data_IF_809443019028
#
_entry.id   IF_809443019028
#
_cell.length_a   1.000
_cell.length_b   1.000
_cell.length_c   1.000
_cell.angle_alpha   90.00
_cell.angle_beta   90.00
_cell.angle_gamma   90.00
#
_symmetry.space_group_name_H-M   'P 1'
#
loop_
_entity.id
_entity.type
_entity.pdbx_description
1 polymer ?
#
# COMPACT_ATOMS: atom_id res chain seq x y z
N UNK A 1 2.86 -6.74 23.97
CA UNK A 1 3.76 -5.14 23.06
C UNK A 1 2.39 -4.51 22.73
N UNK A 2 2.25 -3.27 23.59
CA UNK A 2 1.07 -2.26 23.66
C UNK A 2 1.37 -2.08 21.44
N UNK A 3 -0.19 -2.26 20.90
CA UNK A 3 -0.43 -1.92 19.78
C UNK A 3 -0.03 -0.55 19.47
N UNK A 4 0.84 0.28 19.98
CA UNK A 4 0.47 1.97 19.17
C UNK A 4 1.55 2.35 18.77
N UNK A 5 1.85 1.86 17.76
CA UNK A 5 2.76 2.16 16.47
C UNK A 5 2.09 3.22 15.55
N UNK A 6 1.56 4.52 16.36
CA UNK A 6 1.04 5.60 16.01
C UNK A 6 1.86 6.05 14.45
N UNK A 7 1.55 5.64 13.43
CA UNK A 7 2.04 6.27 12.37
C UNK A 7 2.48 8.00 12.78
N UNK A 8 3.54 8.31 12.49
CA UNK A 8 4.49 9.42 13.15
C UNK A 8 4.43 10.23 11.64
N UNK A 9 3.69 11.43 11.96
CA UNK A 9 3.10 12.35 10.30
C UNK A 9 4.61 13.22 10.45
N UNK A 10 5.30 13.62 9.03
CA UNK A 10 6.21 13.73 9.36
C UNK A 10 5.94 15.83 9.19
N UNK A 11 4.70 16.10 9.16
CA UNK A 11 4.12 17.35 9.80
C UNK A 11 2.90 17.44 10.13
N UNK A 12 2.37 17.76 11.47
CA UNK A 12 1.36 17.62 12.53
C UNK A 12 0.56 18.62 11.87
N UNK A 13 0.60 19.53 10.86
CA UNK A 13 -0.07 20.64 10.09
C UNK A 13 -0.94 19.91 8.47
N UNK A 14 -0.11 18.66 8.00
CA UNK A 14 -0.34 17.65 7.35
C UNK A 14 -1.52 16.68 7.76
N UNK A 15 -1.50 16.27 9.35
CA UNK A 15 -1.81 15.37 9.90
C UNK A 15 -3.20 15.98 10.06
N UNK A 16 -3.69 17.00 10.45
CA UNK A 16 -4.70 18.42 11.06
C UNK A 16 -5.53 18.49 9.77
N UNK A 17 -4.72 18.36 8.37
CA UNK A 17 -5.23 18.55 7.36
C UNK A 17 -5.98 17.54 6.88
N UNK A 18 -5.40 16.40 6.85
CA UNK A 18 -5.45 15.12 6.28
C UNK A 18 -6.86 14.24 7.13
N UNK A 19 -6.95 14.82 8.56
CA UNK A 19 -7.58 14.01 9.31
C UNK A 19 -9.22 14.94 9.61
N UNK A 20 -9.02 16.39 9.52
CA UNK A 20 -10.15 17.71 8.76
C UNK A 20 -10.84 16.85 7.34
N UNK A 21 -9.95 16.87 6.64
CA UNK A 21 -10.71 16.29 5.41
C UNK A 21 -11.65 15.05 5.47
N UNK A 22 -11.13 13.58 6.28
CA UNK A 22 -11.68 12.94 6.71
C UNK A 22 -13.06 13.03 7.28
N UNK A 23 -12.93 13.91 8.01
CA UNK A 23 -13.95 14.62 8.50
C UNK A 23 -15.31 14.65 7.87
N UNK A 24 -15.16 15.94 6.67
CA UNK A 24 -16.03 16.46 6.38
C UNK A 24 -16.72 15.90 4.68
N UNK A 25 -15.43 14.77 4.72
CA UNK A 25 -16.07 13.66 3.70
C UNK A 25 -17.18 12.50 4.35
N UNK A 26 -17.26 12.44 5.34
CA UNK A 26 -18.10 11.55 5.57
C UNK A 26 -19.23 10.88 5.43
N UNK A 27 -20.20 12.26 5.26
CA UNK A 27 -21.82 12.43 4.67
C UNK A 27 -21.67 12.09 2.79
N UNK A 28 -20.75 12.56 2.55
CA UNK A 28 -20.70 11.99 0.92
C UNK A 28 -20.40 10.66 0.68
N UNK A 29 -19.01 10.06 1.68
CA UNK A 29 -18.65 8.49 1.71
C UNK A 29 -19.85 7.90 1.60
N UNK A 30 -20.79 8.04 2.65
CA UNK A 30 -21.87 7.38 3.34
C UNK A 30 -22.98 6.92 2.10
N UNK A 31 -22.92 7.96 1.58
CA UNK A 31 -24.06 8.58 0.52
C UNK A 31 -23.43 7.59 -0.81
N UNK A 32 -22.32 7.95 -1.10
CA UNK A 32 -21.67 7.58 -2.87
C UNK A 32 -19.92 7.15 -2.78
N UNK A 33 -19.76 6.70 -1.95
CA UNK A 33 -18.46 6.36 -1.63
C UNK A 33 -17.24 7.06 -2.02
N UNK A 34 -16.00 6.67 -1.91
CA UNK A 34 -14.60 7.75 -2.09
C UNK A 34 -14.19 7.02 -3.58
N UNK A 35 -13.97 8.09 -4.36
CA UNK A 35 -12.81 7.60 -5.12
C UNK A 35 -11.52 8.70 -5.09
N UNK A 36 -10.35 7.84 -5.29
CA UNK A 36 -9.19 8.66 -5.03
C UNK A 36 -8.45 7.89 -6.48
N UNK A 37 -7.18 8.52 -6.13
CA UNK A 37 -5.89 7.97 -7.10
C UNK A 37 -4.83 7.64 -6.24
N UNK A 38 -4.28 6.69 -6.39
CA UNK A 38 -3.04 5.73 -5.59
C UNK A 38 -1.56 5.40 -6.88
N UNK A 39 -0.30 5.80 -6.02
CA UNK A 39 0.64 5.61 -6.68
C UNK A 39 0.77 3.70 -6.00
N UNK A 40 1.17 3.17 -6.84
CA UNK A 40 1.64 1.80 -6.79
C UNK A 40 3.41 1.58 -6.40
N UNK A 41 4.48 1.18 -5.68
CA UNK A 41 5.44 0.83 -6.08
C UNK A 41 5.69 0.04 -7.02
N UNK A 42 6.85 -0.07 -7.90
CA UNK A 42 6.95 -1.09 -9.07
C UNK A 42 7.05 -2.59 -8.66
N UNK A 43 6.92 -3.21 -7.62
CA UNK A 43 6.65 -4.35 -6.92
C UNK A 43 5.40 -4.61 -6.96
N UNK A 44 4.71 -3.73 -6.54
CA UNK A 44 3.10 -3.81 -6.33
C UNK A 44 2.51 -3.61 -7.66
N UNK A 45 2.65 -2.61 -8.32
CA UNK A 45 2.16 -2.73 -9.20
C UNK A 45 2.21 -3.99 -10.39
N UNK A 46 3.41 -4.49 -10.26
CA UNK A 46 3.86 -5.82 -11.33
C UNK A 46 2.94 -6.69 -10.82
N UNK A 47 3.06 -6.98 -9.77
CA UNK A 47 2.05 -8.06 -8.50
C UNK A 47 0.72 -7.74 -9.27
N UNK A 48 0.22 -6.52 -9.06
CA UNK A 48 -1.23 -6.63 -9.77
C UNK A 48 -1.68 -6.65 -11.19
N UNK A 49 -0.57 -6.60 -11.91
CA UNK A 49 -0.65 -6.48 -13.37
C UNK A 49 -0.74 -8.06 -13.55
N UNK A 50 0.27 -8.86 -13.25
CA UNK A 50 0.00 -10.22 -13.27
C UNK A 50 -1.18 -10.87 -12.67
N UNK A 51 -1.83 -10.45 -12.18
CA UNK A 51 -3.18 -11.23 -11.39
C UNK A 51 -4.34 -10.60 -12.39
N UNK A 52 -4.27 -9.65 -13.04
CA UNK A 52 -5.26 -9.28 -14.21
C UNK A 52 -4.96 -9.84 -15.33
N UNK A 53 -4.03 -10.02 -15.98
CA UNK A 53 -3.43 -11.25 -16.86
C UNK A 53 -3.39 -12.90 -16.68
N UNK A 54 -3.79 -13.14 -15.62
CA UNK A 54 -4.47 -14.28 -14.88
C UNK A 54 -5.66 -14.38 -15.11
N UNK A 55 -6.44 -13.27 -15.53
CA UNK A 55 -7.84 -13.43 -15.08
C UNK A 55 -8.49 -13.13 -13.97
N UNK A 56 -7.73 -13.14 -13.07
CA UNK A 56 -8.06 -13.03 -11.44
C UNK A 56 -8.78 -11.71 -11.28
N UNK A 57 -8.19 -10.76 -11.66
CA UNK A 57 -9.55 -9.30 -11.71
C UNK A 57 -9.51 -8.66 -13.27
N UNK A 58 -10.67 -8.15 -13.25
CA UNK A 58 -10.86 -7.31 -14.51
C UNK A 58 -9.85 -6.09 -15.14
N UNK A 59 -9.90 -5.34 -14.17
CA UNK A 59 -9.07 -4.20 -14.04
C UNK A 59 -8.23 -3.72 -12.33
N UNK A 60 -7.89 -2.60 -12.31
CA UNK A 60 -6.94 -2.39 -11.32
C UNK A 60 -8.13 -1.70 -10.09
N UNK A 61 -8.91 -1.57 -10.06
CA UNK A 61 -10.13 -0.63 -9.39
C UNK A 61 -10.97 -1.76 -8.59
N UNK A 62 -11.16 -2.96 -9.54
CA UNK A 62 -11.94 -4.01 -8.91
C UNK A 62 -10.81 -4.99 -7.96
N UNK A 63 -9.36 -5.03 -8.36
CA UNK A 63 -8.91 -5.83 -7.40
C UNK A 63 -8.52 -4.57 -6.58
N UNK A 64 -8.58 -3.31 -6.28
CA UNK A 64 -8.43 -2.65 -5.07
C UNK A 64 -9.25 -2.50 -3.97
N UNK A 65 -10.84 -2.44 -4.78
CA UNK A 65 -11.60 -2.92 -3.86
C UNK A 65 -11.59 -4.18 -2.72
N UNK A 66 -11.49 -5.58 -3.71
CA UNK A 66 -11.70 -6.89 -3.78
C UNK A 66 -10.40 -6.93 -2.12
N UNK A 67 -9.57 -6.41 -2.30
CA UNK A 67 -8.21 -6.35 -1.72
C UNK A 67 -8.28 -5.51 -0.22
N UNK A 68 -9.18 -4.35 -0.39
CA UNK A 68 -9.41 -3.40 0.75
C UNK A 68 -10.64 -4.34 1.44
N UNK A 69 -11.55 -5.08 0.88
CA UNK A 69 -12.47 -5.71 1.92
C UNK A 69 -11.87 -6.68 2.51
N UNK A 70 -10.79 -7.62 1.52
CA UNK A 70 -10.21 -8.80 2.75
C UNK A 70 -8.93 -7.76 3.93
N UNK A 71 -8.97 -7.07 3.92
CA UNK A 71 -8.08 -6.17 4.28
C UNK A 71 -8.88 -6.16 5.48
N UNK A 72 -10.43 -5.57 5.22
CA UNK A 72 -11.07 -5.10 6.71
C UNK A 72 -11.52 -6.16 7.29
N UNK A 73 -11.60 -7.21 6.31
CA UNK A 73 -12.10 -8.46 7.16
C UNK A 73 -11.40 -9.38 7.97
N UNK A 74 -9.83 -8.61 7.52
CA UNK A 74 -8.59 -9.27 8.86
C UNK A 74 -8.41 -8.87 9.49
N UNK A 75 -8.95 -7.30 9.83
CA UNK A 75 -8.54 -6.57 10.68
C UNK A 75 -8.72 -7.00 12.27
N UNK A 76 -10.59 -7.80 12.65
CA UNK A 76 -10.66 -8.52 13.80
C UNK A 76 -9.75 -9.53 14.22
N UNK A 77 -9.20 -10.22 13.23
CA UNK A 77 -8.54 -11.60 13.15
C UNK A 77 -6.70 -11.49 13.90
N UNK A 78 -6.52 -10.39 15.50
CA UNK A 78 -5.29 -10.24 15.51
C UNK A 78 -4.37 -11.52 15.70
N UNK A 79 -5.06 -12.40 15.57
CA UNK A 79 -3.87 -13.72 15.78
C UNK A 79 -3.36 -14.15 14.56
N UNK A 80 -4.47 -14.19 13.50
CA UNK A 80 -4.05 -14.51 11.91
C UNK A 80 -2.67 -12.83 11.71
N UNK A 81 -3.20 -12.03 11.64
CA UNK A 81 -2.54 -10.67 11.42
C UNK A 81 -0.86 -11.06 12.05
N UNK A 82 -1.29 -11.36 13.68
CA UNK A 82 0.35 -11.64 13.89
C UNK A 82 1.24 -12.70 13.63
N UNK A 83 0.15 -14.25 13.13
CA UNK A 83 0.75 -15.27 12.61
C UNK A 83 1.29 -14.54 10.97
N UNK A 84 1.02 -13.72 10.17
CA UNK A 84 1.55 -13.55 9.25
C UNK A 84 2.71 -12.84 9.15
N UNK A 85 2.57 -11.57 10.45
CA UNK A 85 3.71 -11.07 10.57
C UNK A 85 4.94 -11.73 11.33
N UNK A 86 4.58 -12.73 12.04
CA UNK A 86 5.60 -13.62 12.41
C UNK A 86 6.75 -14.32 11.23
N UNK A 87 5.44 -15.14 10.10
CA UNK A 87 5.89 -15.91 9.19
C UNK A 87 7.05 -15.04 7.82
N UNK A 88 6.54 -13.50 7.95
CA UNK A 88 7.31 -12.78 7.35
C UNK A 88 8.48 -12.24 7.43
N UNK A 89 9.07 -12.36 9.24
CA UNK A 89 10.17 -12.07 9.88
C UNK A 89 11.09 -13.53 9.92
N UNK A 90 10.80 -14.88 10.03
CA UNK A 90 11.05 -15.73 9.69
C UNK A 90 11.13 -15.44 8.31
N UNK A 91 10.93 -15.82 6.70
CA UNK A 91 11.00 -15.89 5.91
C UNK A 91 12.49 -14.86 5.22
N UNK A 92 12.42 -13.46 5.88
CA UNK A 92 13.12 -12.16 5.97
C UNK A 92 14.33 -12.85 6.57
N UNK A 93 14.17 -13.59 7.99
CA UNK A 93 15.54 -14.08 8.36
C UNK A 93 16.58 -15.25 8.01
N UNK A 94 15.74 -16.15 7.32
CA UNK A 94 16.13 -17.29 6.19
C UNK A 94 16.75 -16.98 4.90
N UNK A 95 16.32 -15.64 4.43
CA UNK A 95 17.06 -15.33 3.28
C UNK A 95 18.34 -15.46 3.06
N UNK A 96 18.76 -16.10 1.89
CA UNK A 96 20.27 -16.25 1.37
C UNK A 96 21.06 -15.12 0.98
N UNK A 97 20.56 -13.81 0.97
CA UNK A 97 20.95 -13.02 0.25
C UNK A 97 21.79 -12.43 1.48
N UNK A 98 22.89 -11.87 1.12
CA UNK A 98 23.70 -10.98 1.91
C UNK A 98 23.05 -10.10 2.92
N UNK A 99 22.70 -9.36 4.06
CA UNK A 99 22.46 -8.73 4.77
C UNK A 99 22.94 -7.18 4.02
N UNK A 100 23.20 -6.29 4.07
CA UNK A 100 23.22 -5.50 4.36
C UNK A 100 23.58 -4.36 5.08
N UNK A 101 24.40 -3.15 5.96
CA UNK A 101 24.31 -2.50 6.94
C UNK A 101 23.52 -1.83 7.18
N UNK A 102 22.77 -1.04 8.27
CA UNK A 102 21.66 0.60 7.95
C UNK A 102 22.63 1.54 7.41
N UNK A 103 23.89 1.72 7.62
CA UNK A 103 24.52 3.04 6.71
C UNK A 103 24.47 2.70 5.20
N UNK A 104 24.65 1.53 4.75
CA UNK A 104 25.00 0.76 3.41
C UNK A 104 23.66 1.41 2.99
N UNK A 105 22.25 0.57 3.62
CA UNK A 105 21.33 0.84 3.04
C UNK A 105 20.47 2.24 2.62
N UNK A 106 21.00 2.99 3.99
CA UNK A 106 20.52 4.55 3.91
C UNK A 106 21.56 5.35 2.48
N UNK A 107 22.68 4.94 2.33
CA UNK A 107 23.79 5.29 1.48
C UNK A 107 22.76 5.18 -0.04
N UNK A 108 22.52 3.70 -0.45
CA UNK A 108 22.11 3.42 -1.22
C UNK A 108 20.24 4.03 -1.74
N UNK A 109 19.48 4.45 -0.60
CA UNK A 109 18.07 4.83 -0.67
C UNK A 109 18.60 6.23 -1.24
N UNK A 110 19.84 6.82 -0.24
CA UNK A 110 20.14 8.43 -0.86
C UNK A 110 20.87 8.54 -2.62
N UNK A 111 21.10 7.27 -2.72
CA UNK A 111 21.92 7.73 -4.35
C UNK A 111 20.70 7.59 -5.43
N UNK A 112 19.56 6.06 -4.70
CA UNK A 112 18.34 5.96 -5.44
C UNK A 112 17.44 7.34 -5.42
N UNK A 113 17.44 8.17 -4.19
CA UNK A 113 16.91 9.74 -4.55
C UNK A 113 17.41 10.69 -5.25
N UNK A 114 18.28 10.63 -5.68
CA UNK A 114 19.19 11.50 -6.80
C UNK A 114 18.55 11.32 -8.57
N UNK A 115 17.79 10.33 -8.40
CA UNK A 115 17.71 10.19 -9.98
C UNK A 115 16.52 10.23 -9.91
N UNK A 116 15.82 11.12 -10.40
CA UNK A 116 13.76 11.07 -10.56
C UNK A 116 13.84 9.71 -11.02
N UNK A 117 12.47 9.08 -10.83
CA UNK A 117 11.87 8.46 -11.21
C UNK A 117 11.09 8.40 -12.65
N UNK A 118 11.39 7.37 -13.65
CA UNK A 118 10.10 7.50 -14.62
C UNK A 118 8.92 7.77 -14.02
N UNK A 119 8.08 8.12 -15.33
CA UNK A 119 7.33 8.63 -15.47
C UNK A 119 6.37 7.09 -15.35
N UNK A 120 5.03 7.33 -14.38
CA UNK A 120 4.50 6.27 -13.94
C UNK A 120 3.01 5.92 -14.94
N UNK A 121 3.36 4.17 -15.30
CA UNK A 121 2.38 3.75 -16.09
C UNK A 121 0.85 4.10 -15.89
N UNK A 122 0.07 4.76 -16.43
CA UNK A 122 -1.80 4.81 -16.27
C UNK A 122 -2.23 3.90 -16.97
N UNK A 123 -3.20 3.05 -16.23
CA UNK A 123 -4.31 2.34 -16.45
C UNK A 123 -5.28 2.95 -17.82
N UNK A 124 -5.52 2.82 -18.63
CA UNK A 124 -6.61 3.15 -19.38
C UNK A 124 -7.72 2.42 -19.26
N UNK A 125 -8.82 3.32 -19.02
CA UNK A 125 -10.36 2.49 -19.29
C UNK A 125 -11.28 2.38 -20.36
N UNK A 126 -11.20 1.25 -20.91
CA UNK A 126 -11.99 0.67 -22.14
C UNK A 126 -12.95 1.57 -22.28
N UNK A 127 -13.63 2.37 -23.18
CA UNK A 127 -14.83 3.46 -23.29
C UNK A 127 -15.48 2.23 -24.08
N UNK A 128 -16.31 1.64 -23.36
CA UNK A 128 -17.48 0.76 -23.81
C UNK A 128 -18.57 2.01 -24.84
N UNK A 129 -18.25 1.40 -26.00
CA UNK A 129 -18.84 2.10 -26.77
C UNK A 129 -20.76 1.33 -26.80
#
# INVERSE_FOLDING_TARGET
>A
MTDTDAFEWPDPADKAHAVEQAKRLRNQVNEGGLRFEAYLPPSLALWLLDRIEQGQFLDPSEAVFVILGEHKELEPHADLRRELLKRSIEAAADDPRPGISGEEMKAELREKRKVPLPEPARWEKRSRR
#
